data_IF_448671953640
#
_entry.id   IF_448671953640
#
_cell.length_a   1.000
_cell.length_b   1.000
_cell.length_c   1.000
_cell.angle_alpha   90.00
_cell.angle_beta   90.00
_cell.angle_gamma   90.00
#
_symmetry.space_group_name_H-M   'P 1'
#
loop_
_entity.id
_entity.type
_entity.pdbx_description
1 polymer ?
#
# COMPACT_ATOMS: atom_id res chain seq x y z
N UNK A 1 -26.01 5.79 -12.09
CA UNK A 1 -24.89 6.80 -11.47
C UNK A 1 -23.51 6.95 -12.36
N UNK A 2 -22.77 7.44 -12.99
CA UNK A 2 -21.66 7.80 -13.37
C UNK A 2 -20.69 6.10 -13.62
N UNK A 3 -19.75 5.08 -13.99
CA UNK A 3 -18.95 4.15 -13.65
C UNK A 3 -17.63 5.37 -13.16
N UNK A 4 -17.14 4.41 -11.72
CA UNK A 4 -16.11 5.38 -10.97
C UNK A 4 -14.98 5.04 -11.64
N UNK A 5 -13.62 6.24 -12.06
CA UNK A 5 -12.47 5.92 -12.46
C UNK A 5 -11.70 4.64 -13.01
N UNK A 6 -12.01 4.20 -11.06
CA UNK A 6 -11.39 2.19 -10.76
C UNK A 6 -12.20 1.76 -11.12
N UNK A 7 -13.39 1.64 -11.67
CA UNK A 7 -14.33 0.42 -12.08
C UNK A 7 -13.43 0.51 -13.81
N UNK A 8 -13.77 1.97 -14.43
CA UNK A 8 -13.16 2.24 -16.09
C UNK A 8 -11.65 1.38 -16.14
N UNK A 9 -10.63 2.01 -15.33
CA UNK A 9 -9.79 1.25 -15.24
C UNK A 9 -9.69 -0.04 -15.30
N UNK A 10 -10.06 -0.62 -14.53
CA UNK A 10 -9.99 -1.70 -14.31
C UNK A 10 -10.66 -3.02 -15.35
N UNK A 11 -11.67 -2.40 -15.96
CA UNK A 11 -11.98 -2.97 -17.48
C UNK A 11 -11.20 -2.50 -19.05
N UNK A 12 -10.25 -1.70 -18.70
CA UNK A 12 -9.57 -1.19 -19.20
C UNK A 12 -8.73 -2.24 -19.66
N UNK A 13 -7.75 -2.63 -18.11
CA UNK A 13 -6.77 -3.62 -17.89
C UNK A 13 -7.18 -4.97 -18.19
N UNK A 14 -8.63 -5.60 -18.67
CA UNK A 14 -9.34 -6.20 -18.93
C UNK A 14 -9.42 -7.28 -17.27
N UNK A 15 -9.34 -7.07 -16.49
CA UNK A 15 -9.71 -7.79 -15.17
C UNK A 15 -10.79 -7.97 -14.91
N UNK A 16 -11.08 -8.65 -14.22
CA UNK A 16 -13.03 -10.17 -13.78
C UNK A 16 -12.62 -9.54 -12.70
N UNK A 17 -13.84 -9.61 -11.98
CA UNK A 17 -14.21 -9.60 -10.75
C UNK A 17 -13.21 -10.04 -9.58
N UNK A 18 -13.31 -11.46 -10.25
CA UNK A 18 -12.33 -12.77 -9.81
C UNK A 18 -10.56 -12.40 -9.52
N UNK A 19 -10.31 -11.24 -10.39
CA UNK A 19 -8.66 -10.73 -10.78
C UNK A 19 -8.70 -10.48 -9.30
N UNK A 20 -9.38 -9.27 -9.60
CA UNK A 20 -9.68 -8.07 -8.45
C UNK A 20 -9.79 -8.60 -7.21
N UNK A 21 -10.18 -9.40 -6.64
CA UNK A 21 -10.73 -10.20 -5.49
C UNK A 21 -9.17 -10.89 -5.30
N UNK A 22 -8.85 -11.63 -6.29
CA UNK A 22 -7.10 -12.24 -5.84
C UNK A 22 -6.12 -11.10 -5.39
N UNK A 23 -6.30 -9.70 -6.74
CA UNK A 23 -5.17 -9.31 -6.18
C UNK A 23 -5.22 -8.19 -4.84
N UNK A 24 -6.37 -8.15 -4.39
CA UNK A 24 -6.58 -7.56 -2.97
C UNK A 24 -5.59 -8.31 -2.13
N UNK A 25 -6.42 -9.64 -2.30
CA UNK A 25 -5.77 -10.30 -1.30
C UNK A 25 -4.30 -10.51 -1.25
N UNK A 26 -3.65 -10.58 -2.25
CA UNK A 26 -2.07 -10.16 -2.40
C UNK A 26 -1.43 -8.92 -2.33
N UNK A 27 -2.45 -8.02 -2.23
CA UNK A 27 -2.07 -6.65 -1.88
C UNK A 27 -1.92 -6.53 -0.05
N UNK A 28 -3.34 -7.13 0.49
CA UNK A 28 -3.68 -7.45 1.84
C UNK A 28 -2.31 -8.30 2.40
N UNK A 29 -1.74 -9.26 1.79
CA UNK A 29 -0.70 -9.79 2.29
C UNK A 29 0.58 -9.63 2.16
N UNK A 30 0.80 -8.65 0.98
CA UNK A 30 1.87 -8.01 1.32
C UNK A 30 2.04 -6.82 1.93
N UNK A 31 1.29 -6.07 2.28
CA UNK A 31 1.18 -4.79 3.35
C UNK A 31 0.71 -5.76 4.71
N UNK A 32 0.72 -6.62 5.33
CA UNK A 32 0.53 -7.18 6.63
C UNK A 32 1.79 -7.97 6.74
N UNK A 33 2.43 -8.61 5.41
CA UNK A 33 4.09 -8.50 6.04
C UNK A 33 5.15 -7.58 5.95
N UNK A 34 4.73 -6.67 5.38
CA UNK A 34 5.26 -5.09 5.23
C UNK A 34 5.34 -4.93 6.78
N UNK A 35 3.91 -4.40 7.26
CA UNK A 35 3.56 -4.24 8.88
C UNK A 35 4.29 -4.88 9.77
N UNK A 36 4.48 -6.32 9.97
CA UNK A 36 4.53 -7.46 10.39
C UNK A 36 6.41 -6.82 10.73
N UNK A 37 7.21 -6.68 9.70
CA UNK A 37 8.53 -6.33 9.71
C UNK A 37 8.63 -5.33 10.20
N UNK A 38 7.89 -4.43 9.60
CA UNK A 38 8.51 -2.93 10.53
C UNK A 38 7.98 -3.13 12.19
N UNK A 39 6.73 -3.84 12.58
CA UNK A 39 6.94 -3.97 14.23
C UNK A 39 8.05 -5.05 14.74
N UNK A 40 8.61 -5.45 14.34
CA UNK A 40 10.05 -5.96 14.41
C UNK A 40 11.31 -5.56 14.77
N UNK A 41 10.65 -4.24 14.03
CA UNK A 41 11.82 -3.04 14.05
C UNK A 41 11.56 -2.07 15.30
N UNK A 42 10.39 -1.95 15.35
CA UNK A 42 10.27 -0.82 15.63
C UNK A 42 10.52 -0.44 17.48
N UNK A 43 11.13 0.46 18.08
CA UNK A 43 11.93 0.70 18.82
C UNK A 43 13.30 0.29 18.95
N UNK A 44 13.96 -0.77 18.23
CA UNK A 44 14.99 -1.48 17.96
C UNK A 44 15.56 -0.98 16.45
N UNK A 45 15.79 0.78 16.38
CA UNK A 45 16.33 0.67 15.08
C UNK A 45 17.72 1.02 15.47
N UNK A 46 18.65 0.25 14.52
CA UNK A 46 20.52 0.31 14.12
C UNK A 46 20.63 1.01 13.19
N UNK A 47 19.92 2.05 12.37
CA UNK A 47 20.30 2.50 11.58
C UNK A 47 19.50 3.70 11.09
N UNK A 48 19.52 4.38 10.98
CA UNK A 48 18.84 5.89 10.46
C UNK A 48 19.58 6.84 9.89
N UNK A 49 19.25 6.81 7.87
CA UNK A 49 20.20 7.71 7.06
C UNK A 49 19.20 8.74 6.70
N UNK A 50 19.98 9.92 6.30
CA UNK A 50 19.00 10.85 5.49
C UNK A 50 19.19 10.39 3.59
N UNK A 51 18.29 10.65 3.16
CA UNK A 51 18.01 10.38 1.53
C UNK A 51 18.55 11.52 0.83
N UNK A 52 19.25 12.70 1.32
CA UNK A 52 19.52 13.76 0.65
C UNK A 52 18.72 15.24 1.10
N UNK A 53 17.75 14.98 1.46
CA UNK A 53 17.07 16.08 2.23
C UNK A 53 17.01 16.17 3.38
N UNK A 54 17.02 17.25 4.22
CA UNK A 54 16.45 17.54 5.79
C UNK A 54 15.43 16.84 5.66
N UNK A 55 15.09 15.95 6.82
CA UNK A 55 13.79 15.49 7.62
C UNK A 55 12.99 14.15 6.10
N UNK A 56 14.03 14.02 5.13
CA UNK A 56 13.80 12.93 4.20
C UNK A 56 14.55 11.29 4.68
N UNK A 57 14.03 10.70 5.47
CA UNK A 57 14.83 9.53 6.48
C UNK A 57 14.57 8.19 5.61
N UNK A 58 15.63 6.99 6.35
CA UNK A 58 15.47 5.89 5.68
C UNK A 58 15.71 5.11 6.96
N UNK A 59 15.48 3.89 7.21
CA UNK A 59 15.80 3.35 8.14
C UNK A 59 15.92 2.03 7.73
N UNK A 60 16.70 1.07 8.41
CA UNK A 60 16.81 -0.34 7.93
C UNK A 60 15.89 -1.07 8.08
N UNK A 61 14.78 -0.70 9.31
CA UNK A 61 12.79 -1.35 8.72
C UNK A 61 12.52 -0.80 7.40
N UNK A 62 12.53 0.12 6.77
CA UNK A 62 12.13 0.81 5.26
C UNK A 62 12.76 -0.89 4.53
N UNK A 63 14.14 -0.71 4.47
CA UNK A 63 14.67 -1.85 3.32
C UNK A 63 14.31 -3.09 3.77
N UNK A 64 14.10 -3.40 4.82
CA UNK A 64 13.54 -5.00 5.59
C UNK A 64 12.29 -5.33 5.28
N UNK A 65 11.53 -4.25 5.69
CA UNK A 65 10.05 -4.39 5.04
C UNK A 65 9.32 -4.53 3.43
N UNK A 66 10.42 -3.45 2.86
CA UNK A 66 10.48 -3.74 1.15
C UNK A 66 11.07 -4.62 0.49
N UNK A 67 11.49 -5.04 0.88
CA UNK A 67 12.52 -7.20 0.85
C UNK A 67 11.73 -7.65 0.64
N UNK A 68 10.48 -7.80 2.22
CA UNK A 68 9.73 -8.90 1.79
C UNK A 68 8.62 -8.48 0.85
N UNK A 69 7.72 -7.47 1.05
CA UNK A 69 6.99 -7.31 0.13
C UNK A 69 7.30 -7.39 -1.33
N UNK A 70 8.43 -7.03 -1.52
CA UNK A 70 8.91 -7.39 -3.21
C UNK A 70 9.17 -8.67 -3.51
N UNK A 71 9.52 -9.68 -2.38
CA UNK A 71 10.06 -11.35 -2.75
C UNK A 71 8.20 -12.21 -2.69
N UNK A 72 7.42 -11.34 -2.15
CA UNK A 72 5.88 -11.65 -2.28
C UNK A 72 5.02 -10.85 -3.32
N UNK A 73 5.70 -10.25 -4.13
CA UNK A 73 4.91 -9.91 -5.16
C UNK A 73 5.27 -10.34 -6.47
N UNK A 74 6.13 -10.68 -6.48
CA UNK A 74 7.17 -11.31 -7.47
C UNK A 74 6.51 -12.83 -7.36
N UNK A 75 6.16 -13.45 -6.38
CA UNK A 75 6.00 -14.33 -6.34
C UNK A 75 4.37 -14.87 -6.42
N UNK A 76 3.66 -13.90 -6.31
CA UNK A 76 1.95 -14.28 -6.72
C UNK A 76 1.98 -13.21 -7.94
N UNK A 77 2.30 -12.31 -7.95
CA UNK A 77 2.48 -11.71 -9.44
C UNK A 77 3.44 -11.12 -10.28
N UNK A 78 4.34 -12.36 -10.79
CA UNK A 78 5.43 -12.49 -11.86
C UNK A 78 5.46 -11.07 -12.80
N UNK A 79 4.48 -10.93 -13.71
CA UNK A 79 4.17 -10.55 -14.49
C UNK A 79 3.50 -9.15 -14.50
N UNK A 80 3.56 -8.22 -13.23
CA UNK A 80 3.37 -6.78 -12.88
C UNK A 80 4.44 -6.19 -12.06
N UNK A 81 4.47 -5.28 -13.01
CA UNK A 81 6.18 -4.42 -12.62
C UNK A 81 5.75 -4.05 -11.14
N UNK A 82 6.91 -3.36 -10.89
CA UNK A 82 6.88 -2.48 -9.24
C UNK A 82 7.18 -1.21 -8.97
N UNK A 83 6.89 -0.22 -8.67
CA UNK A 83 7.14 0.71 -8.27
C UNK A 83 7.66 0.83 -6.75
N UNK A 84 8.86 0.75 -6.55
CA UNK A 84 9.30 0.92 -4.52
C UNK A 84 9.40 2.06 -4.44
N UNK A 85 9.68 2.45 -3.52
CA UNK A 85 10.38 4.01 -2.77
C UNK A 85 11.48 3.72 -2.83
N UNK A 86 11.92 2.61 -2.33
CA UNK A 86 13.60 2.69 -1.87
C UNK A 86 14.86 2.06 -2.78
N UNK A 87 13.75 1.25 -3.31
CA UNK A 87 14.88 0.51 -4.72
C UNK A 87 14.12 1.19 -5.95
N UNK A 88 13.09 2.24 -5.95
CA UNK A 88 12.88 2.46 -7.65
C UNK A 88 11.81 1.69 -8.63
N UNK A 89 11.70 1.97 -9.88
CA UNK A 89 11.33 1.26 -10.45
C UNK A 89 11.80 -0.15 -11.15
N UNK A 90 10.82 -1.12 -11.16
CA UNK A 90 11.42 -2.54 -11.89
C UNK A 90 10.12 -2.89 -12.85
N UNK A 91 10.48 -3.33 -14.48
CA UNK A 91 9.15 -3.65 -15.03
C UNK A 91 9.19 -2.51 -16.18
N UNK A 92 8.01 -3.18 -17.11
CA UNK A 92 7.25 -2.22 -17.93
C UNK A 92 6.37 -1.13 -17.55
N UNK A 93 6.62 0.46 -17.90
CA UNK A 93 5.74 1.31 -17.00
C UNK A 93 4.64 1.43 -17.60
N UNK A 94 4.37 0.76 -19.09
CA UNK A 94 2.56 0.85 -19.26
C UNK A 94 2.21 -0.51 -18.65
N UNK A 95 0.61 -0.26 -18.11
CA UNK A 95 0.13 -1.63 -17.78
C UNK A 95 -0.17 -1.80 -16.49
N UNK A 96 -0.73 -2.84 -15.92
CA UNK A 96 -0.58 -3.10 -14.14
C UNK A 96 0.64 -2.78 -13.50
N UNK A 97 0.88 -1.92 -12.77
CA UNK A 97 2.00 -1.71 -11.91
C UNK A 97 1.90 -1.49 -9.91
N UNK A 98 2.42 -2.61 -9.12
CA UNK A 98 1.94 -2.21 -7.61
C UNK A 98 2.74 -1.18 -7.48
N UNK A 99 2.65 -0.12 -6.65
CA UNK A 99 3.08 1.13 -5.79
C UNK A 99 3.48 0.47 -4.83
N UNK A 100 4.59 0.52 -4.11
CA UNK A 100 4.62 0.24 -2.74
C UNK A 100 5.99 1.47 -1.88
N UNK A 101 4.63 1.45 -1.00
CA UNK A 101 5.45 2.66 0.34
C UNK A 101 5.54 1.69 1.35
N UNK A 102 6.95 1.00 1.54
CA UNK A 102 7.32 0.33 2.84
C UNK A 102 6.92 0.65 4.02
N UNK A 103 7.17 1.91 4.52
CA UNK A 103 7.22 2.81 5.32
C UNK A 103 6.66 4.27 5.93
N UNK A 104 5.62 4.59 5.23
CA UNK A 104 4.76 5.64 5.41
C UNK A 104 5.03 6.44 6.54
N UNK A 105 5.59 6.90 6.84
CA UNK A 105 5.56 7.81 8.46
C UNK A 105 6.88 7.15 8.69
N UNK A 106 7.93 7.17 8.09
CA UNK A 106 9.48 6.90 8.70
C UNK A 106 9.99 7.86 9.71
N UNK A 107 9.11 9.29 9.39
CA UNK A 107 9.95 10.18 10.66
C UNK A 107 8.95 9.65 12.09
N UNK A 108 8.38 9.64 12.22
CA UNK A 108 7.30 9.31 13.27
C UNK A 108 7.78 7.85 13.80
N UNK A 109 8.32 7.03 12.94
CA UNK A 109 8.66 5.81 13.41
C UNK A 109 10.21 5.78 14.30
N UNK A 110 10.87 6.61 13.38
CA UNK A 110 12.00 6.80 13.74
C UNK A 110 12.36 7.54 15.39
N UNK A 111 11.25 8.51 15.47
CA UNK A 111 10.74 8.84 17.09
C UNK A 111 9.94 8.19 18.04
N UNK A 112 9.99 6.51 17.51
CA UNK A 112 9.12 6.21 18.52
C UNK A 112 7.27 6.41 18.50
N UNK A 113 7.21 7.13 17.56
CA UNK A 113 5.58 7.88 17.63
C UNK A 113 4.95 6.90 16.51
N UNK A 114 3.84 5.97 16.89
CA UNK A 114 2.98 5.01 16.61
C UNK A 114 2.15 5.34 15.59
N UNK A 115 2.43 5.91 14.52
CA UNK A 115 1.56 6.62 13.46
C UNK A 115 2.48 6.04 12.39
N UNK A 116 2.51 5.18 11.70
CA UNK A 116 3.03 4.70 10.56
C UNK A 116 2.39 3.45 10.02
N UNK A 117 2.30 3.41 8.78
CA UNK A 117 1.69 2.64 7.71
C UNK A 117 2.94 1.39 6.98
N UNK A 118 2.16 0.11 6.09
CA UNK A 118 2.87 -0.10 5.57
C UNK A 118 1.79 0.16 3.90
N UNK A 119 2.25 0.61 2.81
CA UNK A 119 0.91 0.88 1.72
C UNK A 119 1.35 0.78 0.44
N UNK A 120 0.34 -0.23 -0.26
CA UNK A 120 0.25 -0.86 -1.47
C UNK A 120 -0.74 -0.71 -2.11
N UNK A 121 -0.31 0.22 -3.38
CA UNK A 121 -1.63 0.17 -3.90
C UNK A 121 -1.15 -0.60 -5.64
N UNK A 122 -2.25 -0.89 -6.42
CA UNK A 122 -2.43 -1.63 -7.51
C UNK A 122 -2.75 -0.33 -8.48
N UNK A 123 -2.19 -0.02 -9.69
CA UNK A 123 -2.33 1.00 -10.63
C UNK A 123 -2.70 0.98 -12.33
N UNK A 124 -3.51 1.11 -13.57
CA UNK A 124 -3.16 0.84 -14.80
C UNK A 124 -3.05 2.21 -14.91
N UNK A 125 -1.35 1.91 -15.95
CA UNK A 125 -0.78 3.34 -16.47
C UNK A 125 -0.98 4.13 -14.92
N UNK A 126 -1.60 5.74 -14.69
CA UNK A 126 -1.75 6.21 -14.07
C UNK A 126 -3.01 6.11 -13.08
N UNK A 127 -3.79 5.84 -13.09
CA UNK A 127 -5.37 5.11 -12.30
C UNK A 127 -5.33 4.11 -11.38
N UNK A 128 -5.40 4.49 -10.27
CA UNK A 128 -5.51 3.33 -9.25
C UNK A 128 -6.70 2.66 -9.35
N UNK A 129 -6.59 0.81 -8.79
CA UNK A 129 -7.05 0.18 -9.59
C UNK A 129 -7.49 -0.11 -7.32
N UNK A 130 -6.87 -1.08 -7.00
CA UNK A 130 -6.66 -1.58 -5.43
C UNK A 130 -5.78 -0.55 -4.39
N UNK A 131 -6.32 -0.78 -3.63
CA UNK A 131 -5.13 -0.55 -2.52
C UNK A 131 -5.13 -1.40 -1.19
N UNK A 132 -4.28 -1.72 -0.10
CA UNK A 132 -4.16 -2.02 0.88
C UNK A 132 -3.55 -1.69 1.98
N UNK A 133 -3.57 -0.40 3.14
CA UNK A 133 -2.10 -0.20 3.79
C UNK A 133 -2.87 -0.70 5.16
N UNK A 134 -1.81 -1.33 5.73
CA UNK A 134 -1.85 -1.77 6.99
C UNK A 134 -0.76 -1.03 7.94
N UNK A 135 -1.59 -0.48 8.80
CA UNK A 135 -1.34 0.25 10.25
C UNK A 135 -0.95 -0.44 11.45
N UNK A 136 0.40 -1.41 11.69
CA UNK A 136 0.18 -2.32 12.40
C UNK A 136 0.28 -2.35 13.88
N UNK A 137 0.43 -1.26 14.11
CA UNK A 137 0.66 -0.64 15.88
C UNK A 137 -0.95 -0.71 16.31
N UNK A 138 -1.89 -0.27 15.33
CA UNK A 138 -3.22 -0.29 15.71
C UNK A 138 -3.97 -1.76 15.34
N UNK A 139 -3.03 -2.56 14.48
CA UNK A 139 -3.73 -3.92 14.42
C UNK A 139 -5.26 -3.67 13.24
N UNK A 140 -4.47 -2.61 12.40
CA UNK A 140 -5.76 -2.73 11.12
C UNK A 140 -5.29 -2.56 9.80
N UNK A 141 -6.35 -3.03 9.01
CA UNK A 141 -5.88 -3.03 7.82
C UNK A 141 -7.27 -2.92 7.14
N UNK A 142 -6.74 -1.38 6.58
CA UNK A 142 -7.41 -0.62 4.89
C UNK A 142 -7.42 -1.32 3.82
N UNK A 143 -8.32 -1.88 2.94
CA UNK A 143 -8.31 -2.29 1.97
C UNK A 143 -9.66 -1.13 1.26
N UNK A 144 -9.23 -1.85 -0.27
CA UNK A 144 -11.02 -1.24 -1.07
C UNK A 144 -10.22 -1.80 -3.03
N UNK A 145 -11.70 -2.31 -3.20
CA UNK A 145 -11.46 -2.48 -5.08
C UNK A 145 -12.91 -2.11 -5.52
N UNK A 146 -12.82 -1.49 -6.81
CA UNK A 146 -14.02 -1.33 -7.58
C UNK A 146 -14.33 -2.43 -7.29
N UNK A 147 -16.04 -2.27 -7.16
CA UNK A 147 -17.23 -3.22 -7.15
C UNK A 147 -17.53 -4.42 -6.00
N UNK A 148 -16.03 -4.26 -5.07
CA UNK A 148 -15.95 -5.07 -3.60
C UNK A 148 -16.39 -4.20 -2.45
N UNK A 149 -15.65 -2.65 -2.73
CA UNK A 149 -15.91 -2.03 -1.74
C UNK A 149 -14.67 -1.29 -0.62
N UNK A 150 -14.67 -0.98 -0.13
CA UNK A 150 -13.73 -0.35 0.91
C UNK A 150 -14.58 -1.20 2.55
N UNK A 151 -13.24 -1.39 3.25
CA UNK A 151 -12.94 -2.27 4.18
C UNK A 151 -12.06 -2.05 5.69
N UNK A 152 -11.98 -1.50 6.69
CA UNK A 152 -11.25 -1.63 7.92
C UNK A 152 -11.30 -3.29 8.34
N UNK A 153 -9.84 -3.95 8.46
CA UNK A 153 -10.38 -5.59 8.73
C UNK A 153 -11.55 -6.05 7.49
N UNK A 154 -12.55 -6.66 8.41
CA UNK A 154 -13.57 -6.97 7.91
C UNK A 154 -14.86 -6.62 8.34
N UNK A 155 -14.82 -4.93 8.62
CA UNK A 155 -16.12 -4.32 8.87
C UNK A 155 -15.81 -2.78 7.63
N UNK A 156 -17.03 -3.11 6.55
CA UNK A 156 -17.21 -2.31 5.48
C UNK A 156 -17.10 -0.58 6.57
N UNK A 157 -16.69 0.05 5.47
CA UNK A 157 -16.41 1.36 5.42
C UNK A 157 -17.40 2.25 4.77
N UNK A 158 -18.06 3.14 4.90
CA UNK A 158 -18.50 4.26 4.14
C UNK A 158 -18.38 5.42 4.61
N UNK A 159 -18.20 6.10 3.69
CA UNK A 159 -18.25 8.10 3.95
C UNK A 159 -19.12 8.48 4.32
N UNK A 160 -19.03 9.55 5.31
CA UNK A 160 -20.31 10.33 5.82
C UNK A 160 -20.96 10.67 5.09
N UNK A 161 -22.05 11.24 5.25
CA UNK A 161 -23.23 11.77 4.69
C UNK A 161 -22.81 13.67 4.65
N UNK A 162 -21.98 13.98 5.47
CA UNK A 162 -21.35 15.66 5.75
C UNK A 162 -21.20 15.94 3.96
N UNK A 163 -21.67 17.30 3.67
CA UNK A 163 -21.44 18.00 2.42
C UNK A 163 -20.58 18.89 2.85
N UNK A 164 -20.48 19.47 4.11
CA UNK A 164 -20.03 20.93 4.38
C UNK A 164 -18.97 20.08 5.52
N UNK A 165 -17.82 21.13 5.19
CA UNK A 165 -16.45 20.54 6.28
C UNK A 165 -16.53 21.42 7.67
N UNK A 166 -17.89 22.59 8.23
CA UNK A 166 -18.22 23.13 9.14
C UNK A 166 -18.95 21.81 9.81
N UNK A 167 -19.94 21.20 9.18
CA UNK A 167 -20.49 20.16 9.74
C UNK A 167 -19.89 18.74 10.24
N UNK A 168 -18.47 18.65 10.27
CA UNK A 168 -17.77 17.61 10.50
C UNK A 168 -17.31 17.08 11.42
#
# INVERSE_FOLDING_TARGET
MPESICSRAAREAGLSPSDLERLVGVARSAADAGGQELMRHYGRLSSIKNKGRSGDLVTNADLAAERIILKLLAEQTPDIAVLAEESGAAGQQDGLRWCVDPLDGTTNFAHGYPFFATSIGLTFGQQPLLGAIAVPFLKEMYWGAPGIGAFCNDSPLQVSSCERLEDS
#
